data_IF_263957028501
#
_entry.id   IF_263957028501
#
_cell.length_a   1.000
_cell.length_b   1.000
_cell.length_c   1.000
_cell.angle_alpha   90.00
_cell.angle_beta   90.00
_cell.angle_gamma   90.00
#
_symmetry.space_group_name_H-M   'P 1'
#
loop_
_entity.id
_entity.type
_entity.pdbx_description
1 polymer ?
#
# COMPACT_ATOMS: atom_id res chain seq x y z
N UNK A 1 18.86 17.16 -11.14
CA UNK A 1 17.93 17.08 -9.89
C UNK A 1 16.66 16.27 -10.07
N UNK A 2 16.50 15.62 -9.08
CA UNK A 2 15.25 15.38 -9.40
C UNK A 2 14.37 16.00 -8.81
N UNK A 3 13.32 16.58 -9.09
CA UNK A 3 12.04 17.14 -8.72
C UNK A 3 11.50 16.75 -7.46
N UNK A 4 11.41 16.97 -6.37
CA UNK A 4 10.75 16.60 -5.13
C UNK A 4 9.66 16.39 -5.74
N UNK A 5 9.02 15.57 -5.58
CA UNK A 5 7.92 14.92 -6.36
C UNK A 5 6.91 15.10 -4.79
N UNK A 6 5.83 15.96 -4.85
CA UNK A 6 5.15 15.77 -3.26
C UNK A 6 4.45 14.99 -2.92
N UNK A 7 4.55 14.40 -1.48
CA UNK A 7 3.57 13.13 -1.30
C UNK A 7 2.60 12.96 -1.57
N UNK A 8 1.84 14.10 -1.48
CA UNK A 8 0.93 14.24 -1.58
C UNK A 8 -0.28 13.68 -3.17
N UNK A 9 0.92 13.83 -4.60
CA UNK A 9 0.89 13.45 -5.32
C UNK A 9 0.65 11.95 -5.49
N UNK A 10 2.11 11.44 -5.09
CA UNK A 10 2.43 10.10 -4.99
C UNK A 10 1.08 9.31 -4.32
N UNK A 11 0.65 10.35 -3.65
CA UNK A 11 -0.63 9.06 -2.50
C UNK A 11 -2.01 9.15 -3.74
N UNK A 12 -1.95 10.02 -4.56
CA UNK A 12 -3.37 9.86 -5.98
C UNK A 12 -2.89 8.92 -6.52
N UNK A 13 -1.28 8.47 -7.24
CA UNK A 13 -1.48 7.68 -7.87
C UNK A 13 -1.81 6.05 -8.01
N UNK A 14 -1.92 5.52 -6.90
CA UNK A 14 -2.73 4.41 -6.43
C UNK A 14 -3.83 4.08 -7.11
N UNK A 15 -4.86 5.63 -6.47
CA UNK A 15 -6.22 5.34 -6.71
C UNK A 15 -6.56 5.53 -8.28
N UNK A 16 -5.65 6.45 -9.62
CA UNK A 16 -5.36 6.50 -10.38
C UNK A 16 -5.11 5.52 -11.64
N UNK A 17 -4.66 4.89 -10.94
CA UNK A 17 -4.25 3.39 -11.30
C UNK A 17 -5.40 2.09 -11.16
N UNK A 18 -5.74 2.36 -10.23
CA UNK A 18 -7.22 1.66 -9.66
C UNK A 18 -8.63 1.86 -10.65
N UNK A 19 -8.57 2.59 -10.79
CA UNK A 19 -9.98 3.70 -11.48
C UNK A 19 -9.38 2.76 -12.93
N UNK A 20 -8.05 3.10 -13.56
CA UNK A 20 -7.64 2.49 -14.93
C UNK A 20 -7.42 1.64 -15.00
N UNK A 21 -7.37 0.63 -13.96
CA UNK A 21 -7.60 -0.92 -14.14
C UNK A 21 -8.73 -1.33 -14.12
N UNK A 22 -9.82 -0.71 -13.32
CA UNK A 22 -10.86 -0.78 -13.96
C UNK A 22 -11.58 -0.58 -15.11
N UNK A 23 -11.55 0.44 -15.69
CA UNK A 23 -11.73 0.91 -17.05
C UNK A 23 -11.07 -0.24 -17.99
N UNK A 24 -10.07 -0.88 -17.67
CA UNK A 24 -9.58 -2.05 -18.93
C UNK A 24 -10.64 -2.87 -18.91
N UNK A 25 -10.71 -3.50 -17.69
CA UNK A 25 -12.16 -4.70 -17.14
C UNK A 25 -13.18 -3.99 -17.82
N UNK A 26 -13.72 -3.06 -17.66
CA UNK A 26 -14.49 -2.64 -18.29
C UNK A 26 -14.69 -3.17 -19.83
N UNK A 27 -13.46 -3.24 -20.89
CA UNK A 27 -13.27 -3.19 -21.89
C UNK A 27 -14.26 -1.99 -22.90
N UNK A 28 -14.91 -1.05 -22.54
CA UNK A 28 -15.59 -0.63 -23.51
C UNK A 28 -14.64 0.78 -24.40
N UNK A 29 -13.69 1.07 -23.72
CA UNK A 29 -12.81 2.10 -24.33
C UNK A 29 -11.28 1.36 -23.94
N UNK A 30 -10.72 2.33 -25.10
CA UNK A 30 -8.80 2.47 -25.41
C UNK A 30 -8.70 3.56 -24.90
N UNK A 31 -9.01 4.40 -24.79
CA UNK A 31 -8.69 5.99 -24.20
C UNK A 31 -9.38 5.95 -23.24
N UNK A 32 -8.94 7.26 -22.32
CA UNK A 32 -9.81 7.85 -21.20
C UNK A 32 -9.42 9.64 -21.19
N UNK A 33 -9.85 10.50 -20.74
CA UNK A 33 -9.33 12.15 -20.44
C UNK A 33 -9.22 12.14 -19.28
N UNK A 34 -8.82 13.25 -19.02
CA UNK A 34 -8.78 13.72 -17.29
C UNK A 34 -10.00 14.26 -16.89
N UNK A 35 -10.84 14.78 -17.46
CA UNK A 35 -12.50 14.99 -16.99
C UNK A 35 -12.85 13.82 -16.60
N UNK A 36 -12.84 12.81 -17.77
CA UNK A 36 -13.84 11.28 -17.42
C UNK A 36 -13.36 10.38 -16.17
N UNK A 37 -11.83 10.26 -15.62
CA UNK A 37 -11.24 10.38 -14.67
C UNK A 37 -10.95 11.09 -13.52
N UNK A 38 -11.93 12.59 -13.48
CA UNK A 38 -11.92 13.40 -12.44
C UNK A 38 -13.61 13.27 -12.08
N UNK A 39 -14.40 13.18 -12.99
CA UNK A 39 -15.47 12.88 -12.71
C UNK A 39 -15.71 11.57 -12.10
N UNK A 40 -15.24 10.64 -12.08
CA UNK A 40 -15.39 9.20 -11.74
C UNK A 40 -14.44 9.01 -10.09
N UNK A 41 -13.53 9.29 -10.07
CA UNK A 41 -12.96 10.01 -9.02
C UNK A 41 -13.31 11.38 -7.46
N UNK A 42 -13.90 12.07 -8.14
CA UNK A 42 -14.12 13.14 -8.02
C UNK A 42 -13.01 14.32 -7.51
N UNK A 43 -12.28 14.60 -8.54
CA UNK A 43 -11.17 15.29 -8.89
C UNK A 43 -10.90 15.76 -10.00
N UNK A 44 -10.52 17.11 -9.71
CA UNK A 44 -10.66 18.29 -10.81
C UNK A 44 -9.52 17.79 -12.24
N UNK A 45 -10.19 17.91 -13.21
CA UNK A 45 -9.63 17.40 -14.14
C UNK A 45 -8.30 18.17 -14.39
N UNK A 46 -8.22 19.47 -13.77
CA UNK A 46 -6.89 20.39 -13.76
C UNK A 46 -5.51 19.36 -12.89
N UNK A 47 -6.09 19.28 -11.55
CA UNK A 47 -5.42 18.53 -10.72
C UNK A 47 -4.84 16.95 -11.10
N UNK A 48 -5.60 15.96 -11.51
CA UNK A 48 -4.91 15.14 -12.57
C UNK A 48 -3.89 15.92 -13.62
N UNK A 49 -4.04 16.05 -14.64
CA UNK A 49 -3.11 16.46 -15.15
C UNK A 49 -1.99 17.21 -14.51
N UNK A 50 -2.07 17.97 -13.67
CA UNK A 50 -0.81 18.89 -12.52
C UNK A 50 -0.36 17.17 -12.10
N UNK A 51 -0.71 16.62 -11.29
CA UNK A 51 -0.06 14.65 -11.11
C UNK A 51 0.58 14.20 -12.10
N UNK A 52 0.21 14.08 -13.25
CA UNK A 52 0.50 13.34 -13.98
C UNK A 52 1.91 14.14 -14.53
N UNK A 53 1.64 15.34 -14.96
CA UNK A 53 2.66 15.71 -15.69
C UNK A 53 4.02 16.08 -15.07
N UNK A 54 3.99 15.78 -13.56
CA UNK A 54 5.30 15.60 -12.38
C UNK A 54 6.09 14.31 -12.87
N UNK A 55 5.65 13.26 -13.83
CA UNK A 55 6.20 12.08 -14.15
C UNK A 55 6.73 11.54 -15.82
N UNK A 56 6.05 12.80 -16.59
CA UNK A 56 6.22 12.68 -17.71
C UNK A 56 4.14 13.71 -18.69
N UNK A 57 5.29 12.99 -19.97
CA UNK A 57 3.45 13.37 -20.82
C UNK A 57 3.10 11.96 -21.29
N UNK A 58 2.01 11.78 -20.87
CA UNK A 58 1.17 10.33 -20.86
C UNK A 58 0.12 10.22 -21.87
N UNK A 59 -0.40 11.67 -22.38
CA UNK A 59 -1.41 11.78 -23.10
C UNK A 59 -1.01 12.85 -24.35
N UNK A 60 -2.16 12.89 -25.57
CA UNK A 60 -2.03 14.17 -26.18
C UNK A 60 -3.06 14.98 -26.33
N UNK A 61 -3.25 16.48 -26.69
CA UNK A 61 -4.29 17.23 -26.28
C UNK A 61 -5.31 16.98 -27.32
N UNK A 62 -6.80 16.63 -27.28
CA UNK A 62 -7.70 15.93 -27.48
C UNK A 62 -7.68 14.60 -27.84
N UNK A 63 -6.79 13.81 -27.99
CA UNK A 63 -6.64 12.67 -27.72
C UNK A 63 -6.91 11.77 -26.51
N UNK A 64 -6.37 12.07 -25.42
CA UNK A 64 -6.30 11.77 -23.86
C UNK A 64 -5.29 11.01 -23.61
N UNK A 65 -5.46 9.86 -22.35
CA UNK A 65 -4.71 9.07 -22.14
C UNK A 65 -5.07 7.32 -22.27
N UNK A 66 -4.47 6.86 -23.62
CA UNK A 66 -4.59 5.42 -23.83
C UNK A 66 -3.90 4.62 -22.27
N UNK A 67 -5.59 3.66 -22.12
CA UNK A 67 -5.49 3.06 -20.81
C UNK A 67 -4.22 2.43 -20.51
N UNK A 68 -4.60 1.01 -21.37
CA UNK A 68 -3.32 0.54 -21.19
C UNK A 68 -2.00 1.25 -20.75
N UNK A 69 -1.67 1.95 -22.24
CA UNK A 69 -0.46 2.51 -21.69
C UNK A 69 -0.05 3.04 -20.29
N UNK A 70 -1.19 4.03 -19.84
CA UNK A 70 -0.96 5.10 -18.45
C UNK A 70 -0.78 3.81 -17.23
N UNK A 71 -2.04 2.82 -17.40
CA UNK A 71 -1.59 1.93 -16.28
C UNK A 71 -0.07 1.59 -16.11
N UNK A 72 0.71 0.72 -17.28
CA UNK A 72 1.69 -0.03 -17.33
C UNK A 72 2.82 1.35 -17.20
N UNK A 73 2.36 2.60 -17.25
CA UNK A 73 3.69 3.79 -16.72
C UNK A 73 3.21 4.21 -15.06
N UNK A 74 2.13 4.21 -14.88
CA UNK A 74 1.89 4.48 -13.63
C UNK A 74 2.71 3.16 -12.28
N UNK A 75 1.89 1.51 -12.75
CA UNK A 75 2.83 0.64 -11.83
C UNK A 75 4.14 0.88 -12.30
N UNK A 76 4.84 1.01 -13.05
CA UNK A 76 6.41 1.32 -12.83
C UNK A 76 6.68 2.25 -12.33
N UNK A 77 5.88 3.61 -12.05
CA UNK A 77 6.47 4.74 -11.08
C UNK A 77 6.08 4.23 -9.75
N UNK A 78 5.27 3.01 -9.61
CA UNK A 78 4.60 2.79 -8.38
C UNK A 78 5.77 1.44 -7.54
N UNK A 79 6.23 1.11 -8.51
CA UNK A 79 7.38 0.13 -8.65
C UNK A 79 6.62 -1.68 -8.70
N UNK A 80 5.35 -1.40 -9.14
CA UNK A 80 4.77 -2.65 -9.22
C UNK A 80 4.58 -3.91 -9.85
N UNK A 81 5.54 -3.63 -10.88
CA UNK A 81 6.39 -4.48 -11.97
C UNK A 81 6.53 -5.47 -11.31
N UNK A 82 6.70 -5.82 -9.92
CA UNK A 82 7.38 -7.21 -9.68
C UNK A 82 6.40 -7.24 -8.23
N UNK A 83 5.94 -8.00 -7.90
CA UNK A 83 5.39 -8.89 -6.87
C UNK A 83 5.93 -8.50 -5.44
N UNK A 84 5.91 -7.61 -4.26
CA UNK A 84 6.14 -7.31 -3.24
C UNK A 84 5.84 -8.29 -1.97
N UNK A 85 6.83 -9.37 -1.77
CA UNK A 85 6.61 -9.66 -0.36
C UNK A 85 6.33 -9.01 1.10
N UNK A 86 5.76 -9.25 2.00
CA UNK A 86 4.88 -8.23 3.00
C UNK A 86 4.83 -9.28 4.29
N UNK A 87 5.87 -8.64 5.26
CA UNK A 87 5.25 -9.68 6.48
C UNK A 87 3.93 -8.87 7.21
N UNK A 88 3.41 -9.95 8.06
CA UNK A 88 2.04 -9.10 8.61
C UNK A 88 2.55 -9.40 10.19
N UNK A 89 2.62 -8.60 10.94
CA UNK A 89 3.21 -8.59 12.48
C UNK A 89 1.61 -8.70 13.23
N UNK A 90 1.44 -9.55 13.95
CA UNK A 90 -0.30 -9.64 14.83
C UNK A 90 -0.93 -10.79 14.39
N UNK A 91 -1.49 -11.80 14.66
CA UNK A 91 -2.20 -12.77 13.98
C UNK A 91 -3.49 -12.96 15.21
N UNK A 92 -3.77 -11.64 15.31
CA UNK A 92 -5.29 -11.14 15.66
C UNK A 92 -6.46 -11.24 14.87
N UNK A 93 -7.85 -11.09 15.10
CA UNK A 93 -8.66 -11.01 14.14
C UNK A 93 -8.04 -9.95 13.02
N UNK A 94 -7.71 -8.71 13.17
CA UNK A 94 -6.88 -8.13 11.70
C UNK A 94 -6.24 -8.96 10.72
N UNK A 95 -5.05 -9.12 11.28
CA UNK A 95 -4.16 -10.37 11.12
C UNK A 95 -4.95 -11.16 10.34
N UNK A 96 -5.41 -12.25 10.95
CA UNK A 96 -6.33 -13.09 10.13
C UNK A 96 -6.96 -12.61 8.57
N UNK A 97 -7.46 -11.52 9.03
CA UNK A 97 -8.83 -10.49 7.85
C UNK A 97 -7.38 -10.54 6.51
N UNK A 98 -6.37 -9.96 6.87
CA UNK A 98 -5.51 -9.67 6.30
C UNK A 98 -4.58 -10.66 5.61
N UNK A 99 -4.77 -11.78 5.95
CA UNK A 99 -3.90 -13.16 5.60
C UNK A 99 -4.81 -13.67 4.55
N UNK A 100 -6.11 -13.45 4.98
CA UNK A 100 -7.26 -13.67 3.79
C UNK A 100 -7.68 -13.07 2.47
N UNK A 101 -7.20 -11.88 2.76
CA UNK A 101 -7.34 -10.82 1.36
C UNK A 101 -7.05 -11.47 0.20
N UNK A 102 -7.44 -11.78 -0.71
CA UNK A 102 -6.88 -12.22 -2.13
C UNK A 102 -6.52 -10.39 -2.99
N UNK A 103 -7.39 -9.59 -2.76
CA UNK A 103 -7.52 -8.08 -2.94
C UNK A 103 -5.40 -7.53 -3.26
N UNK A 104 -4.85 -8.08 -2.29
CA UNK A 104 -3.21 -8.12 -1.88
C UNK A 104 -2.30 -8.25 -3.40
N UNK A 105 -3.10 -9.35 -4.00
CA UNK A 105 -2.29 -10.35 -4.74
C UNK A 105 -2.35 -9.75 -6.42
N UNK A 106 -3.54 -9.18 -6.43
CA UNK A 106 -4.01 -8.55 -7.59
C UNK A 106 -3.50 -7.47 -7.70
N UNK A 107 -2.87 -6.52 -6.96
CA UNK A 107 -2.15 -5.49 -6.87
C UNK A 107 -0.97 -5.17 -6.88
N UNK A 108 0.01 -6.25 -6.93
CA UNK A 108 1.26 -6.78 -6.63
C UNK A 108 1.77 -6.72 -5.25
N UNK A 109 1.36 -7.50 -4.12
CA UNK A 109 1.68 -7.59 -2.92
C UNK A 109 1.28 -9.01 -2.54
N UNK A 110 2.33 -9.83 -1.92
CA UNK A 110 1.91 -11.11 -1.43
C UNK A 110 2.46 -11.30 -0.08
N UNK A 111 1.29 -11.74 1.21
CA UNK A 111 1.65 -11.87 2.34
C UNK A 111 2.43 -13.13 2.75
N UNK A 112 3.41 -12.78 2.63
CA UNK A 112 4.69 -13.83 2.41
C UNK A 112 5.35 -14.89 3.87
N UNK A 113 4.56 -14.26 5.43
CA UNK A 113 4.73 -14.82 6.07
C UNK A 113 3.79 -13.69 7.61
N UNK A 114 3.60 -14.33 8.52
CA UNK A 114 2.89 -13.96 9.69
C UNK A 114 3.37 -13.84 10.86
N UNK A 115 3.63 -13.22 11.68
CA UNK A 115 4.18 -13.10 13.32
C UNK A 115 3.49 -12.62 14.24
N UNK A 116 3.52 -14.19 14.95
CA UNK A 116 2.93 -13.49 16.58
C UNK A 116 3.47 -13.75 17.87
N UNK A 117 3.09 -13.60 19.11
CA UNK A 117 3.93 -13.49 20.12
C UNK A 117 3.30 -14.98 21.36
N UNK A 118 2.22 -14.63 21.21
CA UNK A 118 1.08 -15.74 21.59
C UNK A 118 1.30 -17.06 21.06
N UNK A 119 1.90 -18.02 22.36
CA UNK A 119 2.38 -19.65 21.84
C UNK A 119 1.21 -20.18 21.30
N UNK A 120 -0.44 -19.77 21.52
CA UNK A 120 -1.39 -20.74 21.26
C UNK A 120 -1.74 -20.39 19.64
N UNK A 121 -0.98 -19.21 18.93
CA UNK A 121 -1.02 -18.80 17.63
C UNK A 121 -0.14 -19.44 16.90
N UNK A 122 0.97 -19.83 17.49
CA UNK A 122 2.20 -19.95 16.71
C UNK A 122 1.99 -21.64 16.40
N UNK A 123 2.35 -21.44 15.12
CA UNK A 123 2.29 -22.71 14.36
C UNK A 123 0.34 -22.90 13.68
N UNK A 124 -0.05 -22.38 14.23
CA UNK A 124 -1.73 -22.38 13.61
C UNK A 124 -1.35 -21.67 11.95
N UNK A 125 -2.28 -22.57 11.28
CA UNK A 125 -2.38 -22.42 9.94
C UNK A 125 -3.34 -21.10 9.59
N UNK A 126 -3.14 -19.96 8.82
CA UNK A 126 -3.57 -18.66 8.20
C UNK A 126 -3.61 -18.59 7.31
N UNK A 127 -5.00 -19.27 5.88
CA UNK A 127 -4.47 -19.24 4.97
C UNK A 127 -3.65 -20.41 4.61
N UNK A 128 -2.64 -19.96 3.76
CA UNK A 128 -1.92 -21.00 3.01
C UNK A 128 -0.85 -20.55 4.04
N UNK A 129 -0.42 -19.88 4.78
CA UNK A 129 0.92 -19.87 6.15
C UNK A 129 0.74 -20.31 7.09
N UNK A 130 1.98 -20.32 7.69
CA UNK A 130 1.88 -20.62 9.32
C UNK A 130 2.05 -19.64 9.87
N UNK A 131 1.67 -18.95 11.23
CA UNK A 131 1.71 -18.19 12.33
C UNK A 131 3.35 -18.73 12.95
N UNK A 132 4.15 -17.45 12.53
CA UNK A 132 5.87 -17.52 13.41
C UNK A 132 5.66 -17.30 14.28
N UNK A 133 6.56 -17.58 14.84
CA UNK A 133 7.05 -16.86 16.68
C UNK A 133 7.60 -15.53 16.15
N UNK A 134 7.40 -14.45 16.86
CA UNK A 134 8.13 -13.22 16.65
C UNK A 134 9.80 -12.98 17.03
N UNK A 135 9.99 -14.18 17.57
CA UNK A 135 11.47 -14.77 17.97
C UNK A 135 12.26 -14.56 16.60
N UNK A 136 11.81 -15.22 15.66
CA UNK A 136 12.32 -15.69 14.67
C UNK A 136 12.21 -14.29 13.24
N UNK A 137 11.32 -12.89 13.85
CA UNK A 137 11.58 -12.24 12.60
C UNK A 137 12.50 -11.61 11.95
N UNK A 138 13.78 -11.33 12.35
CA UNK A 138 14.58 -10.63 11.98
C UNK A 138 15.43 -11.51 11.20
N UNK A 139 15.65 -12.37 11.50
CA UNK A 139 16.14 -14.04 10.43
C UNK A 139 15.35 -14.52 9.25
N UNK A 140 13.65 -13.91 9.71
CA UNK A 140 13.09 -14.46 8.19
C UNK A 140 13.01 -13.35 7.29
N UNK A 141 13.01 -12.31 7.78
CA UNK A 141 13.01 -10.64 6.73
C UNK A 141 13.92 -10.85 6.57
N UNK A 142 15.57 -10.80 7.19
CA UNK A 142 16.54 -10.82 6.58
C UNK A 142 16.63 -11.85 5.39
N UNK A 143 16.53 -12.97 5.46
CA UNK A 143 16.79 -14.24 4.70
C UNK A 143 15.63 -13.88 3.29
N UNK A 144 14.55 -13.73 3.59
CA UNK A 144 13.48 -13.07 2.49
C UNK A 144 13.62 -12.12 1.97
N UNK A 145 14.18 -11.37 2.36
CA UNK A 145 14.68 -9.77 2.15
C UNK A 145 13.24 -8.75 1.80
N UNK A 146 12.19 -9.02 2.84
CA UNK A 146 11.40 -8.25 3.40
C UNK A 146 11.30 -6.91 3.26
N UNK A 147 10.86 -6.11 2.49
CA UNK A 147 10.98 -4.80 2.37
C UNK A 147 9.35 -4.03 2.95
N UNK A 148 8.69 -4.66 3.30
CA UNK A 148 7.56 -4.10 3.51
C UNK A 148 6.89 -4.94 4.42
N UNK A 149 6.23 -4.07 5.18
CA UNK A 149 5.44 -5.26 6.73
C UNK A 149 4.31 -4.11 7.38
N UNK A 150 3.26 -4.96 7.54
CA UNK A 150 1.96 -4.27 8.01
C UNK A 150 2.06 -4.61 9.57
N UNK A 151 1.61 -3.96 10.37
CA UNK A 151 1.60 -3.57 12.08
C UNK A 151 -0.05 -4.41 12.17
N UNK A 152 -0.04 -5.08 12.98
CA UNK A 152 -1.69 -5.53 13.27
C UNK A 152 -1.29 -5.56 14.92
N UNK A 153 -1.11 -5.19 15.93
CA UNK A 153 -0.74 -5.09 17.01
C UNK A 153 -1.10 -4.06 17.87
N UNK A 154 -1.67 -4.31 19.13
CA UNK A 154 -1.62 -3.12 20.38
C UNK A 154 -0.44 -2.19 20.21
N UNK A 155 -0.54 -0.78 20.75
CA UNK A 155 -0.01 0.19 20.37
C UNK A 155 1.24 0.13 21.29
N UNK A 156 0.91 -0.26 22.57
CA UNK A 156 2.32 -0.40 23.73
C UNK A 156 3.44 -1.22 23.12
N UNK A 157 3.25 -2.35 21.94
CA UNK A 157 4.27 -2.64 21.45
C UNK A 157 4.54 -2.73 20.12
N UNK A 158 3.93 -1.22 19.52
CA UNK A 158 4.19 -0.81 18.04
C UNK A 158 5.58 -0.82 17.50
N UNK A 159 5.99 0.68 18.45
CA UNK A 159 7.54 0.83 18.40
C UNK A 159 8.73 0.31 18.82
N UNK A 160 8.60 -0.59 19.70
CA UNK A 160 9.69 -1.69 19.73
C UNK A 160 9.68 -2.68 18.50
N UNK A 161 8.36 -2.94 17.84
CA UNK A 161 8.28 -4.12 17.17
C UNK A 161 8.83 -3.22 15.76
N UNK A 162 8.59 -1.85 15.13
CA UNK A 162 8.72 -1.23 14.28
C UNK A 162 10.46 -1.16 14.54
N UNK A 163 11.44 -0.54 15.74
CA UNK A 163 12.27 -0.58 15.24
C UNK A 163 13.29 -1.97 14.90
N UNK A 164 12.68 -3.44 15.54
CA UNK A 164 13.20 -4.66 14.95
C UNK A 164 13.13 -4.91 13.80
N UNK A 165 11.66 -4.40 12.96
CA UNK A 165 11.44 -4.43 11.60
C UNK A 165 12.53 -3.91 10.54
N UNK A 166 12.61 -2.67 11.24
CA UNK A 166 13.39 -1.69 10.49
C UNK A 166 15.27 -2.15 10.65
N UNK A 167 15.43 -2.32 11.50
CA UNK A 167 16.70 -3.10 11.83
C UNK A 167 16.85 -4.44 10.94
N UNK A 168 15.97 -5.36 10.77
CA UNK A 168 15.70 -6.55 9.84
C UNK A 168 16.08 -6.17 8.37
N UNK A 169 15.65 -4.76 8.20
CA UNK A 169 15.68 -4.43 6.60
C UNK A 169 14.40 -4.12 6.09
N UNK A 170 13.46 -3.88 6.56
CA UNK A 170 12.03 -3.32 6.35
C UNK A 170 12.08 -1.82 5.93
N UNK A 171 11.62 -0.71 5.19
CA UNK A 171 11.58 0.03 4.32
C UNK A 171 10.40 0.99 4.05
N UNK A 172 9.12 0.22 4.58
CA UNK A 172 7.71 0.35 4.34
C UNK A 172 6.80 -0.37 5.33
N UNK A 173 6.15 0.72 5.95
CA UNK A 173 5.44 0.16 7.22
C UNK A 173 3.81 0.60 6.78
N UNK A 174 2.79 -0.25 6.65
CA UNK A 174 1.20 0.01 7.02
C UNK A 174 1.42 -0.27 8.86
N UNK A 175 0.90 0.71 9.43
CA UNK A 175 0.48 0.56 10.99
C UNK A 175 -0.91 0.74 11.26
N UNK A 176 -1.77 -0.39 11.80
CA UNK A 176 -2.71 -0.24 12.36
C UNK A 176 -2.88 0.16 14.11
N UNK A 177 -1.73 0.25 14.11
CA UNK A 177 -1.64 0.98 15.63
C UNK A 177 -1.70 2.62 15.72
N UNK A 178 -2.73 2.87 16.54
CA UNK A 178 -3.48 4.30 16.80
C UNK A 178 -2.44 5.14 17.61
N UNK A 179 -0.58 5.16 17.04
CA UNK A 179 0.54 5.69 17.81
C UNK A 179 1.15 6.28 16.38
N UNK A 180 1.85 7.28 16.42
CA UNK A 180 2.95 7.86 15.78
C UNK A 180 4.42 7.12 16.13
N UNK A 181 4.61 6.30 15.25
CA UNK A 181 5.65 5.70 15.07
C UNK A 181 7.27 6.39 14.73
N UNK A 182 8.11 6.26 15.66
CA UNK A 182 9.65 7.35 15.25
C UNK A 182 10.86 6.48 14.36
N UNK A 183 10.50 6.57 13.07
CA UNK A 183 11.84 5.89 12.09
C UNK A 183 12.68 6.36 12.00
N UNK A 184 13.87 6.12 11.17
CA UNK A 184 14.63 6.80 10.67
C UNK A 184 14.61 7.08 9.33
N UNK A 185 15.46 7.92 8.69
CA UNK A 185 15.20 8.18 7.25
C UNK A 185 15.56 7.64 6.33
N UNK A 186 15.14 7.34 4.93
CA UNK A 186 14.44 6.63 4.55
C UNK A 186 13.53 5.16 5.11
N UNK A 187 12.51 5.13 6.00
CA UNK A 187 11.78 4.57 6.17
C UNK A 187 10.31 5.20 5.60
N UNK A 188 9.34 4.51 5.47
CA UNK A 188 8.18 5.39 5.19
C UNK A 188 7.04 4.42 6.11
N UNK A 189 5.99 5.41 6.63
CA UNK A 189 4.62 4.51 7.81
C UNK A 189 3.72 5.58 6.95
N UNK A 190 2.87 4.64 6.55
CA UNK A 190 1.68 4.85 6.12
C UNK A 190 0.70 4.11 7.73
N UNK A 191 -0.48 5.30 8.03
CA UNK A 191 -1.11 4.76 9.18
C UNK A 191 -2.97 4.65 8.72
N UNK A 192 -3.44 3.64 9.20
CA UNK A 192 -4.51 2.78 8.51
C UNK A 192 -5.40 2.70 10.26
N UNK A 193 -6.12 4.32 10.81
CA UNK A 193 -6.78 4.70 11.47
C UNK A 193 -8.35 4.88 11.10
N UNK A 194 -9.40 3.91 10.79
CA UNK A 194 -11.06 3.78 10.88
C UNK A 194 -11.29 4.68 11.59
N UNK A 195 -11.12 5.03 12.50
CA UNK A 195 -11.41 6.05 13.41
C UNK A 195 -11.07 7.69 13.18
N UNK A 196 -9.84 7.44 13.03
CA UNK A 196 -9.44 9.26 12.30
C UNK A 196 -10.47 9.69 11.28
N UNK A 197 -11.17 8.10 9.91
CA UNK A 197 -12.02 8.94 9.06
C UNK A 197 -13.47 8.69 9.51
N UNK A 198 -13.99 8.32 10.67
CA UNK A 198 -14.97 8.26 10.88
C UNK A 198 -15.34 9.59 11.68
N UNK A 199 -14.52 10.47 12.52
CA UNK A 199 -13.65 11.58 13.22
C UNK A 199 -14.18 12.57 11.64
N UNK A 200 -13.55 12.53 11.24
CA UNK A 200 -13.45 13.52 9.96
C UNK A 200 -14.86 13.64 9.09
N UNK A 201 -15.56 12.46 9.18
CA UNK A 201 -16.75 12.34 8.56
C UNK A 201 -17.90 13.10 9.29
N UNK A 202 -17.91 12.80 10.99
CA UNK A 202 -19.02 13.74 11.94
C UNK A 202 -19.02 15.12 11.50
N UNK A 203 -17.57 15.46 10.80
CA UNK A 203 -17.13 17.12 10.71
C UNK A 203 -19.09 17.59 9.71
N UNK A 204 -19.17 16.71 8.58
CA UNK A 204 -19.70 16.83 7.51
C UNK A 204 -21.79 17.00 8.37
N UNK A 205 -22.22 16.17 9.49
CA UNK A 205 -23.34 15.97 9.65
C UNK A 205 -23.59 17.14 10.50
#
# INVERSE_FOLDING_TARGET
MATDIPDIVIGRLPIYLRELTRLAQEGKQKTTSSHELGHRLGISSAQIRKDLSHFGEFGKQGTGYHIGYLTEQLSDILRLSSEWDVAVVGAGFLGHALAHYNGFLDRGFRIACIFDNDPHKVGEKMGELIVQPDTDLEKIIKHKQIKVAILAIPPHVAQPMTDRLVNAGVKALLSYAPIHLTVPEGVQVSYSDPVIQLQRMTYYL
#
